data_IF_707254487957
#
_entry.id   IF_707254487957
#
_cell.length_a   1.000
_cell.length_b   1.000
_cell.length_c   1.000
_cell.angle_alpha   90.00
_cell.angle_beta   90.00
_cell.angle_gamma   90.00
#
_symmetry.space_group_name_H-M   'P 1'
#
loop_
_entity.id
_entity.type
_entity.pdbx_description
1 polymer ?
#
# COMPACT_ATOMS: atom_id res chain seq x y z
N UNK A 1 -12.66 -40.60 -5.54
CA UNK A 1 -13.53 -40.70 -6.07
C UNK A 1 -13.65 -38.93 -6.05
N UNK A 2 -14.34 -38.31 -7.37
CA UNK A 2 -14.43 -37.45 -7.72
C UNK A 2 -15.54 -36.17 -6.35
N UNK A 3 -15.91 -36.37 -5.66
CA UNK A 3 -16.38 -35.54 -4.28
C UNK A 3 -15.00 -35.49 -3.14
N UNK A 4 -14.10 -36.56 -2.85
CA UNK A 4 -12.61 -36.42 -2.39
C UNK A 4 -11.85 -35.29 -2.78
N UNK A 5 -12.04 -34.94 -4.22
CA UNK A 5 -11.13 -34.05 -5.22
C UNK A 5 -11.69 -32.57 -5.00
N UNK A 6 -12.90 -32.83 -4.66
CA UNK A 6 -13.86 -31.31 -4.88
C UNK A 6 -13.22 -30.74 -3.08
N UNK A 7 -13.16 -31.70 -2.58
CA UNK A 7 -13.09 -31.25 -1.16
C UNK A 7 -11.52 -31.02 -0.77
N UNK A 8 -10.65 -31.83 -1.77
CA UNK A 8 -9.30 -31.26 -1.57
C UNK A 8 -9.28 -29.82 -1.79
N UNK A 9 -9.60 -29.82 -3.42
CA UNK A 9 -9.67 -28.20 -3.78
C UNK A 9 -10.15 -27.03 -2.59
N UNK A 10 -11.51 -27.39 -2.07
CA UNK A 10 -11.83 -26.46 -1.42
C UNK A 10 -10.70 -26.15 -0.34
N UNK A 11 -10.45 -27.38 0.39
CA UNK A 11 -9.37 -27.07 1.90
C UNK A 11 -8.27 -26.36 1.17
N UNK A 12 -7.90 -26.35 -0.11
CA UNK A 12 -6.34 -25.80 -0.21
C UNK A 12 -6.91 -24.35 -0.69
N UNK A 13 -7.78 -23.91 -0.71
CA UNK A 13 -8.57 -22.38 -1.36
C UNK A 13 -7.84 -22.01 0.62
N UNK A 14 -9.04 -22.50 1.22
CA UNK A 14 -9.08 -21.90 2.56
C UNK A 14 -7.69 -22.26 3.52
N UNK A 15 -6.79 -23.15 3.24
CA UNK A 15 -5.24 -22.83 3.37
C UNK A 15 -4.58 -21.95 2.98
N UNK A 16 -5.30 -21.97 1.48
CA UNK A 16 -4.20 -20.27 0.84
C UNK A 16 -4.86 -19.13 1.10
N UNK A 17 -5.95 -18.69 1.93
CA UNK A 17 -6.45 -17.95 2.21
C UNK A 17 -6.15 -17.04 3.67
N UNK A 18 -5.91 -18.19 4.60
CA UNK A 18 -5.21 -18.25 5.98
C UNK A 18 -3.88 -17.76 6.00
N UNK A 19 -2.85 -18.63 4.83
CA UNK A 19 -1.72 -18.17 4.74
C UNK A 19 -2.10 -16.52 4.12
N UNK A 20 -2.71 -16.32 3.37
CA UNK A 20 -2.56 -14.70 3.48
C UNK A 20 -3.01 -13.76 3.99
N UNK A 21 -4.15 -14.55 5.29
CA UNK A 21 -4.13 -13.29 6.36
C UNK A 21 -3.20 -13.43 7.29
N UNK A 22 -2.30 -14.11 7.52
CA UNK A 22 -1.61 -14.47 8.43
C UNK A 22 -0.14 -13.66 7.74
N UNK A 23 0.30 -13.79 6.21
CA UNK A 23 0.98 -12.94 5.98
C UNK A 23 0.87 -11.35 5.94
N UNK A 24 -0.15 -10.93 5.35
CA UNK A 24 -1.13 -9.74 5.87
C UNK A 24 -0.79 -8.97 6.91
N UNK A 25 -0.83 -10.14 8.46
CA UNK A 25 -0.64 -9.41 9.75
C UNK A 25 0.64 -9.77 9.94
N UNK A 26 1.71 -10.48 9.41
CA UNK A 26 3.23 -10.45 9.46
C UNK A 26 3.57 -8.92 8.78
N UNK A 27 3.57 -8.72 7.82
CA UNK A 27 3.71 -7.46 7.23
C UNK A 27 3.46 -6.02 7.93
N UNK A 28 2.02 -6.31 8.27
CA UNK A 28 1.44 -5.09 9.18
C UNK A 28 2.36 -4.95 11.08
N UNK A 29 3.08 -5.69 10.93
CA UNK A 29 3.49 -6.09 12.41
C UNK A 29 5.00 -5.88 11.97
N UNK A 30 6.05 -5.42 10.87
CA UNK A 30 6.77 -4.29 10.53
C UNK A 30 6.41 -3.20 10.25
N UNK A 31 5.93 -2.61 10.25
CA UNK A 31 5.19 -1.17 9.95
C UNK A 31 4.20 -0.65 11.24
N UNK A 32 3.67 -1.35 12.55
CA UNK A 32 3.95 -0.88 13.57
C UNK A 32 4.42 -1.36 15.23
N UNK A 33 4.61 -0.26 15.97
CA UNK A 33 5.35 0.06 17.10
C UNK A 33 5.00 -1.32 17.81
N UNK A 34 6.72 -1.43 18.29
CA UNK A 34 6.57 -3.05 19.21
C UNK A 34 6.29 -4.10 18.37
N UNK A 35 6.13 -3.93 16.81
CA UNK A 35 5.36 -5.38 16.29
C UNK A 35 6.65 -6.33 15.87
N UNK A 36 7.89 -5.59 15.75
CA UNK A 36 9.22 -6.59 14.99
C UNK A 36 9.96 -7.15 16.48
N UNK A 37 9.46 -6.47 17.59
CA UNK A 37 10.08 -7.47 19.08
C UNK A 37 10.06 -9.06 19.07
N UNK A 38 11.07 -9.54 19.84
CA UNK A 38 11.51 -10.99 20.22
C UNK A 38 10.07 -11.86 20.40
N UNK A 39 9.28 -10.82 21.19
CA UNK A 39 7.72 -11.48 21.50
C UNK A 39 6.65 -11.13 20.12
N UNK A 40 6.30 -11.52 19.30
CA UNK A 40 5.34 -11.70 18.69
C UNK A 40 4.18 -11.20 19.28
N UNK A 41 3.72 -9.97 18.50
CA UNK A 41 2.32 -9.84 18.72
C UNK A 41 1.22 -10.33 18.72
N UNK A 42 0.19 -10.46 19.34
CA UNK A 42 -0.97 -10.98 18.77
C UNK A 42 -2.08 -10.47 17.97
N UNK A 43 -3.14 -11.08 17.22
CA UNK A 43 -4.16 -10.53 15.75
C UNK A 43 -4.56 -9.24 16.81
N UNK A 44 -5.06 -9.51 17.65
CA UNK A 44 -5.80 -8.67 18.21
C UNK A 44 -5.08 -7.14 19.20
N UNK A 45 -3.85 -7.65 19.66
CA UNK A 45 -2.40 -6.49 19.78
C UNK A 45 -2.23 -5.54 18.66
N UNK A 46 -1.90 -6.26 17.11
CA UNK A 46 -1.13 -5.74 16.14
C UNK A 46 -2.25 -5.38 15.73
N UNK A 47 -3.74 -5.39 15.53
CA UNK A 47 -4.75 -3.89 15.25
C UNK A 47 -4.92 -3.22 15.95
N UNK A 48 -4.60 -3.34 17.26
CA UNK A 48 -4.76 -2.18 18.61
C UNK A 48 -3.70 -0.92 18.46
N UNK A 49 -2.15 -2.03 18.36
CA UNK A 49 -1.09 -1.33 18.16
C UNK A 49 -1.29 -0.30 16.59
N UNK A 50 -1.55 -0.70 15.38
CA UNK A 50 -1.84 -0.22 14.08
C UNK A 50 -2.95 1.28 14.31
N UNK A 51 -3.82 0.63 14.99
CA UNK A 51 -4.92 2.08 15.30
C UNK A 51 -4.94 3.09 15.86
N UNK A 52 -3.57 3.19 16.99
CA UNK A 52 -3.35 4.02 18.10
C UNK A 52 -1.83 4.66 17.28
N UNK A 53 -1.22 3.85 16.67
CA UNK A 53 -0.51 4.49 15.69
C UNK A 53 -0.61 5.42 14.45
N UNK A 54 -1.43 4.96 13.61
CA UNK A 54 -2.14 5.56 12.54
C UNK A 54 -2.57 6.92 13.58
N UNK A 55 -3.27 7.26 14.63
CA UNK A 55 -3.66 8.75 15.29
C UNK A 55 -2.31 9.13 15.74
N UNK A 56 -1.49 8.80 16.46
CA UNK A 56 -0.44 9.34 16.46
C UNK A 56 0.40 9.81 15.40
N UNK A 57 0.40 9.24 14.33
CA UNK A 57 0.90 9.89 13.04
C UNK A 57 -0.09 11.14 12.59
N UNK A 58 -1.53 10.69 12.63
CA UNK A 58 -2.15 12.48 12.22
C UNK A 58 -1.80 13.28 13.51
N UNK A 59 -1.88 13.34 14.03
CA UNK A 59 -1.54 13.92 15.41
C UNK A 59 -0.62 14.81 15.22
N UNK A 60 0.88 14.06 14.47
CA UNK A 60 1.72 14.55 14.88
C UNK A 60 2.25 15.56 13.35
N UNK A 61 1.58 15.15 12.35
CA UNK A 61 1.69 15.83 10.86
C UNK A 61 0.56 17.31 11.32
N UNK A 62 -0.67 17.19 11.46
CA UNK A 62 -1.25 18.43 12.39
C UNK A 62 -0.33 19.25 12.95
N UNK A 63 0.36 18.67 14.47
CA UNK A 63 1.13 19.79 15.14
C UNK A 63 2.03 20.50 14.04
N UNK A 64 2.83 19.71 13.17
CA UNK A 64 3.99 20.40 12.26
C UNK A 64 2.84 21.43 11.48
N UNK A 65 1.61 20.86 10.49
CA UNK A 65 1.30 22.21 9.97
C UNK A 65 0.50 23.00 10.72
N UNK A 66 -0.19 23.26 12.02
CA UNK A 66 -0.09 24.34 12.65
C UNK A 66 1.18 25.11 13.29
N UNK A 67 2.53 24.52 12.35
CA UNK A 67 3.90 25.47 13.41
C UNK A 67 4.21 25.99 11.98
N UNK A 68 3.86 25.44 11.51
CA UNK A 68 4.02 25.81 9.46
C UNK A 68 2.99 26.88 9.48
N UNK A 69 1.81 26.95 10.14
CA UNK A 69 1.21 28.32 9.61
C UNK A 69 1.46 29.61 10.72
N UNK A 70 2.24 29.48 11.74
CA UNK A 70 2.51 30.21 12.55
C UNK A 70 3.97 30.84 12.82
N UNK A 71 4.70 30.93 11.12
CA UNK A 71 5.78 31.47 11.85
C UNK A 71 6.01 32.98 12.78
N UNK A 72 7.25 32.81 13.82
CA UNK A 72 7.17 34.07 14.22
C UNK A 72 7.00 35.47 13.06
N UNK A 73 5.73 36.36 13.56
CA UNK A 73 5.58 36.93 12.77
C UNK A 73 5.36 38.78 14.14
N UNK A 74 6.10 38.51 14.90
CA UNK A 74 6.41 40.13 15.72
C UNK A 74 7.25 41.11 14.84
N UNK A 75 6.62 42.03 14.04
CA UNK A 75 7.06 42.65 13.42
C UNK A 75 6.15 43.79 12.43
N UNK A 76 5.15 44.98 12.88
CA UNK A 76 5.06 46.40 12.38
C UNK A 76 3.84 45.96 11.29
N UNK A 77 3.02 47.10 11.77
CA UNK A 77 2.11 47.62 11.27
C UNK A 77 2.32 48.20 9.83
N UNK A 78 1.80 48.54 8.87
CA UNK A 78 1.04 49.26 7.86
C UNK A 78 0.27 49.20 6.91
N UNK A 79 -0.83 49.67 6.49
CA UNK A 79 -1.97 49.55 5.52
C UNK A 79 -0.94 49.27 4.66
N UNK A 80 -2.17 48.76 3.21
CA UNK A 80 -1.83 48.43 1.67
C UNK A 80 -2.73 47.75 1.08
N UNK A 81 -3.86 48.45 0.75
CA UNK A 81 -4.89 48.42 -0.40
C UNK A 81 -4.38 48.09 -1.74
N UNK A 82 -4.98 47.18 -2.27
CA UNK A 82 -5.01 46.71 -4.05
C UNK A 82 -4.61 45.19 -3.58
N UNK A 83 -5.32 44.01 -4.47
CA UNK A 83 -6.26 44.74 -6.11
C UNK A 83 -5.17 43.56 -7.24
N UNK A 84 -6.57 42.93 -7.69
CA UNK A 84 -6.51 42.14 -9.04
C UNK A 84 -6.25 40.95 -8.98
N UNK A 85 -6.06 39.77 -9.52
CA UNK A 85 -7.04 39.52 -10.78
C UNK A 85 -7.24 38.25 -11.30
N UNK A 86 -8.28 37.44 -11.39
CA UNK A 86 -8.48 36.09 -12.09
C UNK A 86 -7.64 35.86 -13.06
N UNK A 87 -7.27 34.80 -13.56
CA UNK A 87 -6.48 34.20 -14.76
C UNK A 87 -6.38 32.41 -14.30
N UNK A 88 -6.55 31.87 -15.40
CA UNK A 88 -6.97 30.39 -16.00
C UNK A 88 -5.57 29.83 -16.36
N UNK A 89 -4.98 28.56 -16.35
CA UNK A 89 -4.54 28.31 -17.55
C UNK A 89 -2.98 28.10 -17.54
N UNK A 90 -2.29 26.95 -16.88
CA UNK A 90 -1.20 26.58 -18.27
C UNK A 90 -1.84 25.13 -18.35
N UNK A 91 -1.96 24.82 -19.37
CA UNK A 91 -2.54 23.67 -20.46
C UNK A 91 -0.72 23.03 -20.24
N UNK A 92 -1.18 21.38 -19.70
CA UNK A 92 0.25 20.76 -20.00
C UNK A 92 0.56 20.45 -21.65
N UNK A 93 1.63 19.82 -22.00
CA UNK A 93 2.50 19.49 -23.54
C UNK A 93 2.03 18.11 -23.23
N UNK A 94 1.28 18.00 -25.07
CA UNK A 94 1.16 16.22 -25.26
C UNK A 94 2.81 16.15 -25.41
N UNK A 95 3.26 15.06 -25.87
CA UNK A 95 3.86 14.05 -26.12
C UNK A 95 3.28 12.93 -27.12
N UNK A 96 2.78 12.99 -27.80
CA UNK A 96 2.75 11.38 -28.46
C UNK A 96 3.59 10.46 -29.06
N UNK A 97 3.05 9.32 -28.56
CA UNK A 97 4.03 8.07 -29.41
C UNK A 97 3.65 7.05 -29.58
N UNK A 98 2.71 6.75 -30.25
CA UNK A 98 2.40 5.23 -30.73
C UNK A 98 3.95 4.52 -31.49
N UNK A 99 4.17 3.54 -30.78
CA UNK A 99 4.14 2.06 -31.92
C UNK A 99 3.86 0.58 -31.34
N UNK A 100 3.01 0.00 -32.56
CA UNK A 100 2.77 -1.23 -31.98
C UNK A 100 4.17 -2.30 -32.80
N UNK A 101 4.24 -3.19 -32.25
CA UNK A 101 5.62 -4.28 -32.73
C UNK A 101 5.21 -5.89 -31.58
N UNK A 102 4.64 -6.79 -32.14
CA UNK A 102 4.67 -8.22 -31.55
C UNK A 102 5.32 -9.06 -31.77
N UNK A 103 5.39 -10.09 -31.62
CA UNK A 103 6.17 -11.28 -30.63
C UNK A 103 7.47 -11.59 -31.12
N UNK A 104 8.07 -12.35 -30.00
CA UNK A 104 8.93 -13.45 -30.52
C UNK A 104 9.58 -14.27 -29.16
N UNK A 105 9.54 -15.96 -28.88
CA UNK A 105 9.74 -16.26 -27.79
C UNK A 105 11.61 -16.86 -27.35
N UNK A 106 12.10 -17.18 -26.46
CA UNK A 106 12.66 -18.11 -26.56
C UNK A 106 13.39 -18.41 -24.98
N UNK A 107 13.75 -18.80 -23.96
CA UNK A 107 13.16 -20.45 -23.76
C UNK A 107 13.77 -20.73 -21.88
N UNK A 108 13.17 -21.78 -21.41
CA UNK A 108 13.81 -22.29 -20.61
C UNK A 108 13.52 -21.61 -19.20
N UNK A 109 12.28 -22.26 -18.10
CA UNK A 109 12.52 -22.24 -17.22
C UNK A 109 10.93 -22.96 -16.70
N UNK A 110 10.97 -24.72 -16.96
CA UNK A 110 9.70 -25.21 -16.84
C UNK A 110 8.96 -25.24 -15.45
N UNK A 111 8.74 -24.39 -14.94
CA UNK A 111 7.56 -23.97 -13.83
C UNK A 111 6.17 -22.96 -14.18
N UNK A 112 6.37 -22.58 -15.21
CA UNK A 112 4.92 -21.77 -15.64
C UNK A 112 3.96 -22.67 -16.33
N UNK A 113 4.06 -23.94 -15.92
CA UNK A 113 3.10 -24.85 -16.45
C UNK A 113 2.04 -24.88 -15.59
N UNK A 114 0.74 -24.41 -15.85
CA UNK A 114 -0.53 -23.95 -15.20
C UNK A 114 -0.50 -23.95 -13.79
N UNK A 115 -0.20 -22.99 -13.27
CA UNK A 115 -0.48 -21.68 -12.02
C UNK A 115 -1.89 -21.19 -12.58
N UNK A 116 -2.97 -21.94 -11.07
CA UNK A 116 -4.60 -22.13 -11.22
C UNK A 116 -4.45 -20.36 -11.09
N UNK A 117 -5.56 -19.99 -11.20
CA UNK A 117 -6.00 -18.39 -11.47
C UNK A 117 -5.63 -17.60 -9.79
N UNK A 118 -5.82 -18.74 -9.17
CA UNK A 118 -5.65 -18.15 -7.65
C UNK A 118 -4.52 -18.64 -6.97
N UNK A 119 -3.29 -19.12 -7.60
CA UNK A 119 -2.18 -19.06 -7.22
C UNK A 119 -0.97 -18.25 -7.96
N UNK A 120 -1.50 -17.72 -9.09
CA UNK A 120 -1.42 -16.01 -9.36
C UNK A 120 -1.55 -14.67 -8.93
N UNK A 121 -3.10 -15.07 -8.42
CA UNK A 121 -3.60 -13.71 -7.42
C UNK A 121 -2.21 -13.90 -6.08
N UNK A 122 -2.41 -15.15 -5.91
CA UNK A 122 -1.49 -15.62 -4.70
C UNK A 122 0.07 -14.36 -4.57
N UNK A 123 0.70 -14.60 -5.69
CA UNK A 123 1.74 -14.29 -6.21
C UNK A 123 2.16 -12.80 -6.31
N UNK A 124 1.05 -12.34 -6.88
CA UNK A 124 0.87 -10.42 -6.91
C UNK A 124 0.60 -9.94 -5.55
N UNK A 125 -0.58 -10.83 -4.89
CA UNK A 125 -0.53 -9.99 -3.22
C UNK A 125 0.71 -10.22 -2.53
N UNK A 126 1.35 -11.55 -2.57
CA UNK A 126 2.52 -11.85 -2.00
C UNK A 126 4.10 -10.82 -2.37
N UNK A 127 3.89 -10.31 -3.09
CA UNK A 127 4.62 -9.46 -3.81
C UNK A 127 4.34 -7.92 -3.32
N UNK A 128 2.74 -7.62 -3.76
CA UNK A 128 2.60 -6.20 -3.28
C UNK A 128 3.02 -5.97 -1.71
N UNK A 129 2.46 -7.19 -0.70
CA UNK A 129 3.52 -7.11 0.73
C UNK A 129 5.01 -6.89 0.89
N UNK A 130 5.61 -6.89 -0.21
CA UNK A 130 7.13 -6.88 -0.01
C UNK A 130 7.47 -5.80 -0.93
N UNK A 131 6.86 -4.93 -1.35
CA UNK A 131 7.47 -3.64 -1.77
C UNK A 131 7.46 -2.59 -0.94
N UNK A 132 7.15 -2.62 0.59
CA UNK A 132 7.36 -1.42 1.16
C UNK A 132 7.90 -2.14 2.61
#
# INVERSE_FOLDING_TARGET
>A
GAAAAAVARRNERERNRVRLVNLGFAALRQHVPHGAASKKMSKVETLRSAVEYIRALQRLLDEHDAAAAFPDGCGRAAGGDGGGGGGYSSASPSFGSSVPGSPCSSEESGYDAALSPEERELLDFTSWLGSY
#
